data_IF_067784423138
#
_entry.id   IF_067784423138
#
_cell.length_a   1.000
_cell.length_b   1.000
_cell.length_c   1.000
_cell.angle_alpha   90.00
_cell.angle_beta   90.00
_cell.angle_gamma   90.00
#
_symmetry.space_group_name_H-M   'P 1'
#
loop_
_entity.id
_entity.type
_entity.pdbx_description
1 polymer ?
#
# COMPACT_ATOMS: atom_id res chain seq x y z
N UNK A 1 5.84 -16.03 14.07
CA UNK A 1 7.04 -16.27 13.40
C UNK A 1 6.91 -16.74 11.70
N UNK A 2 5.75 -16.90 11.16
CA UNK A 2 5.91 -16.71 9.67
C UNK A 2 5.94 -15.89 9.12
N UNK A 3 5.26 -14.72 9.46
CA UNK A 3 4.83 -13.25 9.19
C UNK A 3 6.71 -12.63 9.05
N UNK A 4 6.90 -12.68 10.44
CA UNK A 4 8.44 -12.43 10.82
C UNK A 4 9.75 -12.55 9.45
N UNK A 5 9.60 -13.76 8.73
CA UNK A 5 10.17 -14.55 8.64
C UNK A 5 9.97 -14.08 6.94
N UNK A 6 9.28 -13.88 6.29
CA UNK A 6 8.80 -13.22 5.07
C UNK A 6 8.82 -11.96 4.80
N UNK A 7 9.42 -10.84 6.18
CA UNK A 7 9.84 -9.54 6.06
C UNK A 7 11.31 -9.98 5.59
N UNK A 8 12.25 -10.83 5.42
CA UNK A 8 13.57 -10.61 5.44
C UNK A 8 13.41 -11.18 3.56
N UNK A 9 12.39 -11.45 3.12
CA UNK A 9 12.30 -12.21 1.80
C UNK A 9 11.70 -11.10 0.64
N UNK A 10 11.05 -10.40 1.29
CA UNK A 10 10.18 -9.21 0.09
C UNK A 10 10.76 -8.05 -0.20
N UNK A 11 10.48 -7.07 -0.60
CA UNK A 11 10.63 -5.80 -0.66
C UNK A 11 9.81 -4.82 -0.40
N UNK A 12 8.48 -5.06 -0.97
CA UNK A 12 7.74 -4.14 -0.20
C UNK A 12 6.18 -4.89 0.28
N UNK A 13 5.80 -4.19 1.44
CA UNK A 13 4.88 -4.74 2.28
C UNK A 13 3.72 -3.85 2.27
N UNK A 14 2.23 -4.61 1.95
CA UNK A 14 1.16 -3.69 2.26
C UNK A 14 0.25 -4.63 3.20
N UNK A 15 0.48 -3.87 4.36
CA UNK A 15 -0.99 -3.93 5.72
C UNK A 15 -1.97 -3.22 5.47
N UNK A 16 -3.42 -3.61 6.24
CA UNK A 16 -4.47 -3.20 6.32
C UNK A 16 -4.26 -2.47 8.18
N UNK A 17 -5.21 -1.94 8.31
CA UNK A 17 -5.10 -1.15 10.11
C UNK A 17 -5.91 -2.93 10.43
N UNK A 18 -6.56 -3.45 10.03
CA UNK A 18 -7.26 -4.74 10.67
C UNK A 18 -6.06 -5.38 10.87
N UNK A 19 -5.21 -6.44 9.70
CA UNK A 19 -4.49 -7.13 9.58
C UNK A 19 -3.39 -6.74 10.72
N UNK A 20 -3.21 -5.42 10.55
CA UNK A 20 -1.92 -4.82 11.59
C UNK A 20 -2.52 -4.84 13.49
N UNK A 21 -3.71 -4.58 13.52
CA UNK A 21 -4.21 -4.77 14.89
C UNK A 21 -4.13 -6.06 15.42
N UNK A 22 -4.72 -7.33 14.09
CA UNK A 22 -4.59 -8.31 14.47
C UNK A 22 -3.61 -9.09 14.76
N UNK A 23 -2.32 -8.75 13.93
CA UNK A 23 -0.85 -9.67 14.04
C UNK A 23 -0.12 -8.81 15.09
N UNK A 24 -0.29 -6.76 15.82
CA UNK A 24 0.16 -6.57 16.19
C UNK A 24 -0.42 -5.82 17.40
N UNK A 25 -1.88 -6.06 17.65
CA UNK A 25 -2.40 -5.43 18.71
C UNK A 25 -2.03 -4.08 18.34
N UNK A 26 -2.20 -2.89 20.12
CA UNK A 26 -1.83 -1.39 19.54
C UNK A 26 -0.19 -0.66 19.89
N UNK A 27 0.78 -2.04 19.37
CA UNK A 27 1.73 -1.64 19.02
C UNK A 27 2.28 -0.37 18.59
N UNK A 28 3.38 0.57 18.25
CA UNK A 28 3.35 1.64 17.49
C UNK A 28 3.89 0.84 16.23
N UNK A 29 2.96 1.64 15.05
CA UNK A 29 3.01 0.99 14.06
C UNK A 29 4.36 1.49 13.19
N UNK A 30 5.02 2.75 13.55
CA UNK A 30 6.13 3.60 12.82
C UNK A 30 7.47 2.38 13.59
N UNK A 31 7.32 2.16 14.89
CA UNK A 31 8.16 1.26 15.28
C UNK A 31 8.56 0.11 14.79
N UNK A 32 7.68 -0.54 14.47
CA UNK A 32 7.42 -1.87 14.19
C UNK A 32 7.69 -2.11 12.28
N UNK A 33 7.07 -0.77 11.83
CA UNK A 33 7.68 -0.33 10.43
C UNK A 33 8.89 -0.51 10.10
N UNK A 34 9.80 0.19 11.55
CA UNK A 34 11.00 0.27 11.34
C UNK A 34 12.06 -0.70 11.04
N UNK A 35 11.50 -1.55 12.11
CA UNK A 35 12.22 -3.51 11.77
C UNK A 35 12.24 -3.90 11.01
N UNK A 36 10.95 -3.90 10.01
CA UNK A 36 10.27 -4.44 9.06
C UNK A 36 11.86 -3.71 7.51
N UNK A 37 11.70 -2.37 7.67
CA UNK A 37 12.88 -2.01 7.28
C UNK A 37 13.82 -2.37 7.22
N UNK A 38 14.67 -2.43 8.02
CA UNK A 38 15.90 -2.92 8.89
C UNK A 38 16.17 -4.21 8.35
N UNK A 39 14.34 -5.15 7.98
CA UNK A 39 15.11 -6.49 7.58
C UNK A 39 15.35 -6.13 5.63
N UNK A 40 15.52 -5.40 5.77
CA UNK A 40 15.24 -4.66 3.92
C UNK A 40 14.72 -4.71 3.40
N UNK A 41 12.97 -4.67 3.80
CA UNK A 41 12.06 -3.95 3.37
C UNK A 41 12.29 -2.69 2.73
N UNK A 42 11.77 -2.43 1.37
CA UNK A 42 12.01 -1.40 0.98
C UNK A 42 10.96 0.29 1.11
N UNK A 43 9.56 -0.54 0.94
CA UNK A 43 8.31 0.02 1.09
C UNK A 43 7.80 -1.17 2.13
N UNK A 44 7.06 0.38 3.10
CA UNK A 44 5.76 -0.43 4.09
C UNK A 44 4.62 0.46 3.90
N UNK A 45 3.43 0.19 3.04
CA UNK A 45 2.39 0.66 2.61
C UNK A 45 1.31 0.21 3.73
N UNK A 46 0.38 1.10 4.41
CA UNK A 46 -0.59 0.76 5.51
C UNK A 46 -1.33 1.57 4.79
N UNK A 47 -2.67 0.65 4.56
CA UNK A 47 -4.11 1.15 4.20
C UNK A 47 -4.85 1.32 5.27
N UNK A 48 -5.69 2.56 5.14
CA UNK A 48 -6.81 2.99 6.11
C UNK A 48 -8.04 3.34 5.87
N UNK A 49 -8.40 2.68 4.81
CA UNK A 49 -9.74 2.46 3.88
C UNK A 49 -10.19 3.73 3.41
N UNK A 50 -11.42 4.55 3.97
CA UNK A 50 -11.92 5.77 3.17
C UNK A 50 -11.09 7.19 3.76
N UNK A 51 -10.08 7.06 4.69
CA UNK A 51 -9.45 7.43 4.72
C UNK A 51 -7.71 8.16 4.11
N UNK A 52 -7.68 6.54 3.51
CA UNK A 52 -6.07 7.02 2.29
C UNK A 52 -5.34 5.54 2.72
N UNK A 53 -4.11 6.35 2.49
CA UNK A 53 -2.74 5.34 2.75
C UNK A 53 -1.81 6.00 3.32
N UNK A 54 -0.77 5.31 3.78
CA UNK A 54 0.59 5.57 3.79
C UNK A 54 1.73 5.07 3.35
N UNK A 55 2.77 5.28 3.42
CA UNK A 55 3.81 4.50 2.86
C UNK A 55 5.20 4.68 3.83
N UNK A 56 5.70 4.36 4.37
CA UNK A 56 7.43 4.49 5.08
C UNK A 56 8.22 3.56 4.46
N UNK A 57 9.25 4.80 4.47
CA UNK A 57 10.19 4.52 3.37
C UNK A 57 11.37 4.88 3.77
N UNK A 58 12.46 4.53 3.06
CA UNK A 58 13.88 5.70 3.34
C UNK A 58 14.39 5.69 4.97
N UNK A 59 14.62 4.96 5.61
CA UNK A 59 14.98 4.69 7.16
C UNK A 59 14.03 5.80 7.67
N UNK A 60 12.43 5.70 7.45
CA UNK A 60 11.50 6.33 8.44
C UNK A 60 10.76 7.44 7.75
N UNK A 61 11.20 8.06 6.65
CA UNK A 61 10.37 9.13 5.99
C UNK A 61 9.21 8.36 5.48
N UNK A 62 7.78 9.02 5.26
CA UNK A 62 6.45 9.05 5.78
C UNK A 62 5.96 10.35 3.92
N UNK A 63 4.98 9.22 3.75
CA UNK A 63 3.96 9.77 2.46
C UNK A 63 2.84 9.85 3.19
N UNK A 64 1.76 10.28 3.52
CA UNK A 64 0.74 10.13 3.39
C UNK A 64 -0.53 10.53 2.09
N UNK A 65 -1.21 9.77 1.64
CA UNK A 65 -2.34 10.36 0.72
C UNK A 65 -3.29 9.74 0.71
N UNK A 66 -4.78 11.00 1.26
CA UNK A 66 -5.76 10.60 1.14
C UNK A 66 -6.69 9.89 0.27
N UNK A 67 -7.67 9.33 0.87
CA UNK A 67 -8.98 8.93 -0.30
C UNK A 67 -9.46 9.41 -0.63
N UNK A 68 -10.08 9.47 -2.00
CA UNK A 68 -11.58 10.08 -2.46
C UNK A 68 -12.67 9.35 -1.31
N UNK A 69 -13.54 10.25 -0.84
CA UNK A 69 -14.66 9.91 -0.16
C UNK A 69 -15.73 8.94 -1.32
N UNK A 70 -16.48 7.61 -1.49
CA UNK A 70 -17.34 7.29 -2.26
C UNK A 70 -18.39 6.79 -1.49
N UNK A 71 -19.33 6.28 -2.06
CA UNK A 71 -20.16 5.42 -1.66
C UNK A 71 -20.08 3.75 -1.51
N UNK A 72 -20.02 3.05 -0.51
CA UNK A 72 -19.58 1.87 -0.72
C UNK A 72 -20.80 0.98 0.04
N UNK A 73 -20.45 -0.03 -1.22
CA UNK A 73 -21.18 -1.18 -1.80
C UNK A 73 -20.61 -2.28 -0.81
N UNK A 74 -19.15 -2.58 -1.27
CA UNK A 74 -18.65 -3.64 -0.87
C UNK A 74 -17.14 -3.53 -0.46
N UNK A 75 -16.50 -3.75 0.38
CA UNK A 75 -15.10 -4.05 0.44
C UNK A 75 -14.39 -4.62 0.15
N UNK A 76 -15.04 -6.20 -0.89
CA UNK A 76 -14.46 -7.34 -1.10
C UNK A 76 -13.41 -7.49 -2.44
N UNK A 77 -12.26 -7.05 -1.98
CA UNK A 77 -10.90 -7.13 -2.87
C UNK A 77 -10.72 -5.43 -3.42
N UNK A 78 -11.08 -4.76 -2.29
CA UNK A 78 -10.25 -3.42 -2.43
C UNK A 78 -8.93 -3.09 -2.30
N UNK A 79 -8.20 -4.02 -1.46
CA UNK A 79 -6.46 -4.16 -1.06
C UNK A 79 -6.13 -5.02 -2.19
N UNK A 80 -6.78 -5.88 -3.27
CA UNK A 80 -6.32 -6.32 -3.59
C UNK A 80 -6.04 -5.09 -5.15
N UNK A 81 -6.83 -5.04 -5.88
CA UNK A 81 -6.85 -3.66 -6.68
C UNK A 81 -6.27 -2.27 -6.55
N UNK A 82 -5.90 -2.39 -4.83
CA UNK A 82 -4.58 -1.65 -4.24
C UNK A 82 -3.47 -1.82 -4.64
N UNK A 83 -3.26 -3.22 -4.47
CA UNK A 83 -1.81 -3.74 -4.68
C UNK A 83 -1.68 -3.52 -6.40
N UNK A 84 -2.87 -4.41 -7.28
CA UNK A 84 -2.79 -3.95 -8.65
C UNK A 84 -2.19 -2.52 -9.52
N UNK A 85 -2.80 -1.38 -8.48
CA UNK A 85 -2.75 -0.32 -8.98
C UNK A 85 -1.36 0.95 -8.50
N UNK A 86 -1.38 -0.01 -7.29
CA UNK A 86 0.21 0.17 -6.90
C UNK A 86 1.40 0.35 -7.71
N UNK A 87 1.63 -1.15 -8.18
CA UNK A 87 2.47 -1.93 -8.99
C UNK A 87 2.52 -1.32 -9.99
N UNK A 88 1.30 -1.33 -10.95
CA UNK A 88 0.82 -1.16 -11.84
C UNK A 88 1.79 0.26 -12.42
N UNK A 89 2.01 1.53 -11.61
CA UNK A 89 2.40 2.61 -11.39
C UNK A 89 4.06 2.76 -11.15
N UNK A 90 3.80 1.58 -10.35
CA UNK A 90 5.03 1.45 -10.26
C UNK A 90 6.20 0.62 -11.60
N UNK A 91 5.41 -0.05 -12.05
CA UNK A 91 6.02 -0.58 -13.62
C UNK A 91 6.14 0.83 -14.81
N UNK A 92 5.19 1.24 -14.85
CA UNK A 92 5.06 2.38 -15.54
C UNK A 92 6.44 3.35 -15.48
N UNK A 93 6.46 3.66 -14.22
CA UNK A 93 7.96 4.45 -14.20
C UNK A 93 9.25 3.75 -14.11
N UNK A 94 9.28 2.20 -14.18
CA UNK A 94 10.34 1.47 -14.04
C UNK A 94 10.84 1.54 -12.76
N UNK A 95 10.14 1.23 -12.10
CA UNK A 95 10.44 1.45 -10.16
C UNK A 95 10.23 -0.31 -9.60
N UNK A 96 10.17 -1.32 -10.47
CA UNK A 96 10.30 -2.53 -10.04
C UNK A 96 11.23 -3.58 -10.15
N UNK A 97 12.34 -2.53 -9.60
CA UNK A 97 13.25 -3.29 -9.25
C UNK A 97 14.14 -2.65 -7.91
N UNK A 98 14.73 -3.63 -7.23
CA UNK A 98 15.34 -3.12 -5.43
C UNK A 98 16.54 -1.74 -5.68
N UNK A 99 17.35 -1.61 -6.83
CA UNK A 99 18.06 -0.38 -6.77
C UNK A 99 16.70 1.04 -6.86
N UNK A 100 16.10 0.61 -8.06
CA UNK A 100 15.27 1.79 -8.64
C UNK A 100 14.31 2.23 -6.97
N UNK A 101 14.08 1.35 -6.19
CA UNK A 101 13.28 1.21 -5.52
C UNK A 101 13.99 2.18 -4.14
N UNK A 102 15.15 2.07 -3.52
CA UNK A 102 16.15 3.09 -3.28
C UNK A 102 16.21 4.40 -3.28
N UNK A 103 16.08 4.76 -4.12
CA UNK A 103 16.51 5.66 -4.97
C UNK A 103 14.96 6.56 -5.20
N UNK A 104 13.79 6.05 -5.04
CA UNK A 104 12.66 6.70 -5.18
C UNK A 104 12.59 7.74 -4.42
N UNK A 105 11.52 8.31 -5.31
CA UNK A 105 11.54 10.11 -4.77
C UNK A 105 9.95 10.18 -3.95
N UNK A 106 9.60 11.25 -3.52
CA UNK A 106 8.33 11.36 -2.76
C UNK A 106 6.97 11.39 -4.11
N UNK A 107 7.50 12.17 -5.15
CA UNK A 107 6.61 12.68 -6.05
C UNK A 107 6.41 11.28 -6.72
N UNK A 108 7.01 10.41 -7.18
CA UNK A 108 6.57 8.86 -7.10
C UNK A 108 5.74 7.92 -6.56
N UNK A 109 6.07 8.08 -5.16
CA UNK A 109 5.52 7.07 -4.65
C UNK A 109 3.86 7.91 -3.94
N UNK A 110 3.74 9.77 -4.28
CA UNK A 110 2.55 9.88 -4.08
C UNK A 110 2.25 9.74 -5.19
N UNK A 111 2.27 9.44 -6.85
CA UNK A 111 1.51 9.04 -7.66
C UNK A 111 1.21 7.57 -7.55
N UNK A 112 1.86 6.75 -6.99
CA UNK A 112 1.68 5.26 -6.81
C UNK A 112 0.78 5.27 -5.78
N UNK A 113 0.51 5.94 -4.79
CA UNK A 113 -0.44 6.13 -3.85
C UNK A 113 -2.15 6.84 -4.11
N UNK A 114 -1.86 7.37 -5.04
CA UNK A 114 -3.17 8.32 -5.64
C UNK A 114 -3.86 7.68 -6.58
N UNK A 115 -2.93 6.93 -7.42
CA UNK A 115 -3.45 5.43 -8.56
C UNK A 115 -4.38 4.72 -7.25
N UNK A 116 -3.40 3.86 -6.76
CA UNK A 116 -3.92 2.82 -5.62
C UNK A 116 -5.08 3.12 -5.01
N UNK A 117 -5.39 4.12 -4.13
CA UNK A 117 -6.37 4.79 -3.19
C UNK A 117 -7.39 5.08 -4.91
N UNK A 118 -7.67 5.39 -5.77
CA UNK A 118 -8.27 5.74 -6.64
C UNK A 118 -8.98 4.51 -7.24
N UNK A 119 -8.03 3.58 -7.52
CA UNK A 119 -8.80 2.76 -8.24
C UNK A 119 -9.44 1.53 -6.92
N UNK A 120 -9.05 1.62 -5.91
CA UNK A 120 -9.61 0.83 -4.84
C UNK A 120 -10.80 1.64 -4.77
N UNK A 121 -10.59 2.85 -4.27
CA UNK A 121 -11.90 3.37 -4.46
C UNK A 121 -13.11 3.38 -5.21
N UNK A 122 -12.88 2.73 -6.38
CA UNK A 122 -13.89 2.65 -7.27
C UNK A 122 -14.00 1.54 -7.07
N UNK A 123 -13.16 0.31 -6.51
CA UNK A 123 -13.75 -1.19 -6.75
C UNK A 123 -14.94 -1.39 -5.49
N UNK A 124 -15.10 0.11 -4.35
CA UNK A 124 -15.85 -0.79 -3.49
C UNK A 124 -16.99 0.42 -3.52
N UNK A 125 -17.35 0.39 -5.12
CA UNK A 125 -18.58 1.16 -5.09
C UNK A 125 -19.32 -0.20 -6.05
N UNK A 126 -18.61 -0.96 -6.45
CA UNK A 126 -19.18 -2.22 -7.19
C UNK A 126 -19.50 -3.25 -5.75
N UNK A 127 -20.55 -4.23 -6.29
CA UNK A 127 -20.47 -5.87 -5.55
C UNK A 127 -19.56 -6.22 -5.77
N UNK A 128 -18.72 -7.36 -5.14
CA UNK A 128 -18.00 -8.52 -4.74
C UNK A 128 -16.27 -7.89 -5.39
N UNK A 129 -15.63 -9.14 -5.52
CA UNK A 129 -14.46 -8.28 -6.39
C UNK A 129 -14.68 -8.36 -7.70
N UNK A 130 -14.85 -6.70 -8.23
CA UNK A 130 -14.92 -6.30 -9.44
C UNK A 130 -14.21 -4.65 -9.46
N UNK A 131 -12.83 -5.14 -10.29
CA UNK A 131 -11.72 -4.08 -10.41
C UNK A 131 -12.26 -3.14 -11.53
N UNK A 132 -11.77 -1.92 -11.43
CA UNK A 132 -11.97 -1.48 -12.62
C UNK A 132 -11.24 -1.50 -13.56
N UNK A 133 -11.65 -1.51 -15.12
CA UNK A 133 -11.04 -1.09 -16.42
C UNK A 133 -10.15 -0.12 -16.62
N UNK A 134 -9.61 0.05 -17.43
CA UNK A 134 -8.34 1.63 -18.17
C UNK A 134 -9.74 2.47 -18.46
N UNK A 135 -10.37 2.40 -18.84
CA UNK A 135 -11.75 2.74 -19.38
C UNK A 135 -12.64 3.51 -18.56
N UNK A 136 -12.25 2.96 -17.50
CA UNK A 136 -13.56 3.15 -15.68
C UNK A 136 -12.81 4.08 -15.02
N UNK A 137 -11.51 4.17 -15.15
CA UNK A 137 -10.57 4.92 -13.90
C UNK A 137 -10.57 6.94 -13.97
#
# INVERSE_FOLDING_TARGET
DRFVELTTKVDIIKISEEDYRYLYGAQDFNKVSKDWLNNGVKLVIFTLGAEGSKVIYDNGKEIFVKSKKVVVVDTIAAGDTFNAGFLLILDEQGLLDRVSLDIISDTQLEKALSYANKVASITVTKKGANPPWLDEI
#
